data_IF_495634641984
#
_entry.id   IF_495634641984
#
_cell.length_a   1.000
_cell.length_b   1.000
_cell.length_c   1.000
_cell.angle_alpha   90.00
_cell.angle_beta   90.00
_cell.angle_gamma   90.00
#
_symmetry.space_group_name_H-M   'P 1'
#
loop_
_entity.id
_entity.type
_entity.pdbx_description
1 polymer ?
#
# COMPACT_ATOMS: atom_id res chain seq x y z
N UNK A 1 24.13 -9.39 -6.85
CA UNK A 1 23.53 -9.99 -6.27
C UNK A 1 23.47 -11.31 -5.38
N UNK A 2 23.51 -11.93 -4.78
CA UNK A 2 23.68 -13.33 -4.14
C UNK A 2 23.21 -14.37 -4.93
N UNK A 3 24.08 -15.21 -5.67
CA UNK A 3 23.18 -16.44 -5.97
C UNK A 3 22.62 -17.30 -4.43
N UNK A 4 21.88 -17.97 -4.79
CA UNK A 4 21.28 -18.20 -4.28
C UNK A 4 21.98 -20.03 -3.50
N UNK A 5 22.09 -20.23 -2.45
CA UNK A 5 23.20 -20.84 -2.08
C UNK A 5 22.76 -22.65 -1.86
N UNK A 6 22.72 -23.34 -2.68
CA UNK A 6 22.33 -24.97 -2.25
C UNK A 6 22.72 -25.24 -1.69
N UNK A 7 22.07 -26.47 -0.99
CA UNK A 7 22.66 -27.79 0.84
C UNK A 7 22.18 -28.18 0.55
N UNK A 8 22.88 -29.31 0.51
CA UNK A 8 22.11 -30.50 0.64
C UNK A 8 22.79 -31.62 2.04
N UNK A 9 21.50 -31.67 2.91
CA UNK A 9 21.43 -31.87 4.36
C UNK A 9 22.28 -34.01 4.11
N UNK A 10 23.09 -33.79 5.61
CA UNK A 10 23.03 -35.47 5.78
C UNK A 10 21.78 -36.41 5.37
N UNK A 11 20.85 -36.36 5.24
CA UNK A 11 19.20 -37.14 4.82
C UNK A 11 19.11 -36.46 3.55
N UNK A 12 20.09 -36.14 3.11
CA UNK A 12 19.40 -35.95 1.54
C UNK A 12 18.36 -34.72 0.99
N UNK A 13 18.22 -33.92 2.34
CA UNK A 13 17.15 -32.36 2.12
C UNK A 13 18.04 -31.62 1.23
N UNK A 14 17.28 -30.71 0.24
CA UNK A 14 17.23 -29.68 -0.16
C UNK A 14 17.22 -28.12 0.53
N UNK A 15 18.36 -27.50 0.68
CA UNK A 15 18.30 -26.18 1.54
C UNK A 15 18.56 -25.17 0.73
N UNK A 16 17.82 -23.80 0.41
CA UNK A 16 18.10 -22.76 -0.12
C UNK A 16 18.35 -21.57 0.69
N UNK A 17 19.14 -20.95 0.18
CA UNK A 17 19.40 -19.62 1.44
C UNK A 17 19.90 -18.82 0.03
N UNK A 18 19.23 -17.60 0.19
CA UNK A 18 19.14 -16.11 -0.38
C UNK A 18 18.74 -15.18 0.45
N UNK A 19 20.56 -15.14 0.76
CA UNK A 19 20.70 -13.74 2.04
C UNK A 19 21.10 -12.52 0.87
N UNK A 20 20.22 -11.47 1.17
CA UNK A 20 20.11 -10.23 0.43
C UNK A 20 20.25 -9.33 1.62
N UNK A 21 21.09 -7.88 1.83
CA UNK A 21 21.21 -7.08 2.91
C UNK A 21 20.49 -6.88 3.65
N UNK A 22 19.15 -6.86 3.35
CA UNK A 22 18.07 -6.34 4.04
C UNK A 22 17.04 -7.17 4.26
N UNK A 23 17.03 -8.32 3.88
CA UNK A 23 16.10 -10.19 4.18
C UNK A 23 16.69 -11.36 3.92
N UNK A 24 16.73 -12.11 4.26
CA UNK A 24 16.97 -13.59 4.47
C UNK A 24 15.88 -14.21 3.85
N UNK A 25 16.22 -15.09 2.69
CA UNK A 25 15.02 -16.35 2.45
C UNK A 25 15.90 -17.62 2.90
N UNK A 26 14.57 -18.55 3.13
CA UNK A 26 15.50 -20.26 3.29
C UNK A 26 13.90 -20.62 3.15
N UNK A 27 14.66 -21.37 1.79
CA UNK A 27 13.72 -23.13 1.53
C UNK A 27 13.92 -24.05 1.82
N UNK A 28 13.12 -25.34 1.77
CA UNK A 28 13.15 -26.36 2.13
C UNK A 28 13.03 -27.15 0.98
N UNK A 29 13.63 -28.15 0.22
CA UNK A 29 13.03 -28.85 -0.72
C UNK A 29 11.81 -27.73 -1.85
N UNK A 30 11.86 -26.41 -2.00
CA UNK A 30 11.08 -25.68 -2.33
C UNK A 30 9.58 -26.17 -2.35
N UNK A 31 9.23 -26.61 -0.82
CA UNK A 31 7.66 -27.42 -0.32
C UNK A 31 7.77 -25.97 0.96
N UNK A 32 8.79 -26.00 1.51
CA UNK A 32 8.33 -24.59 2.37
C UNK A 32 9.43 -23.66 2.22
N UNK A 33 8.91 -22.40 1.81
CA UNK A 33 10.07 -21.14 1.81
C UNK A 33 9.54 -19.85 2.71
N UNK A 34 10.24 -19.32 3.42
CA UNK A 34 10.09 -18.47 4.53
C UNK A 34 11.27 -17.18 4.31
N UNK A 35 10.42 -15.66 4.66
CA UNK A 35 11.70 -14.81 4.21
C UNK A 35 11.22 -13.87 5.48
N UNK A 36 12.41 -13.29 5.80
CA UNK A 36 12.54 -12.35 7.31
C UNK A 36 13.22 -11.20 6.75
N UNK A 37 13.02 -10.22 7.83
CA UNK A 37 13.37 -9.13 7.54
C UNK A 37 14.84 -8.80 8.70
N UNK A 38 15.81 -7.60 8.55
CA UNK A 38 17.16 -7.62 9.01
C UNK A 38 17.13 -7.91 10.26
N UNK A 39 15.70 -7.32 11.02
CA UNK A 39 15.38 -7.93 12.41
C UNK A 39 15.16 -9.08 12.82
N UNK A 40 14.89 -10.17 11.98
CA UNK A 40 14.41 -11.62 11.90
C UNK A 40 12.80 -11.60 12.09
N UNK A 41 12.07 -10.42 11.52
CA UNK A 41 10.90 -10.78 11.74
C UNK A 41 10.17 -11.42 10.22
N UNK A 42 9.14 -12.03 10.61
CA UNK A 42 8.55 -12.86 9.87
C UNK A 42 8.23 -11.95 8.56
N UNK A 43 8.43 -12.31 7.08
CA UNK A 43 7.81 -11.29 6.23
C UNK A 43 6.80 -12.05 5.41
N UNK A 44 7.17 -13.25 5.01
CA UNK A 44 6.21 -14.39 3.93
C UNK A 44 6.68 -15.80 4.20
N UNK A 45 5.52 -16.85 3.99
CA UNK A 45 5.63 -18.23 4.50
C UNK A 45 4.91 -18.78 3.65
N UNK A 46 5.73 -19.65 2.58
CA UNK A 46 4.93 -20.28 1.46
C UNK A 46 5.29 -22.22 2.21
N UNK A 47 3.96 -22.49 2.30
CA UNK A 47 3.81 -24.31 2.71
C UNK A 47 2.59 -24.51 2.19
N UNK A 48 2.77 -25.91 1.67
CA UNK A 48 1.90 -26.38 1.51
C UNK A 48 1.12 -26.00 0.45
N UNK A 49 1.82 -25.50 -0.71
CA UNK A 49 1.29 -24.76 -1.74
C UNK A 49 0.34 -23.33 -1.40
N UNK A 50 0.12 -23.07 -0.07
CA UNK A 50 -0.40 -21.89 0.26
C UNK A 50 0.89 -20.74 0.82
N UNK A 51 0.11 -19.42 0.03
CA UNK A 51 1.31 -17.94 0.69
C UNK A 51 0.70 -17.61 2.04
N UNK A 52 1.78 -16.89 2.87
CA UNK A 52 0.82 -16.39 3.56
C UNK A 52 2.13 -15.05 3.51
N UNK A 53 1.71 -14.01 3.59
CA UNK A 53 1.96 -12.08 3.98
C UNK A 53 1.97 -12.10 5.28
N UNK A 54 2.72 -11.39 5.63
CA UNK A 54 2.72 -10.64 6.94
C UNK A 54 2.76 -9.27 7.30
N UNK A 55 2.11 -8.51 7.75
CA UNK A 55 2.31 -6.96 7.86
C UNK A 55 2.69 -6.51 9.08
N UNK A 56 3.64 -5.09 9.41
CA UNK A 56 3.54 -4.69 10.49
C UNK A 56 2.99 -4.48 11.60
N UNK A 57 1.68 -4.73 11.18
CA UNK A 57 0.71 -4.52 11.95
C UNK A 57 0.33 -5.78 12.90
N UNK A 58 1.03 -6.63 12.01
CA UNK A 58 0.97 -8.18 12.65
C UNK A 58 -0.04 -9.19 11.77
N UNK A 59 -0.96 -8.19 11.27
CA UNK A 59 -1.79 -9.16 10.47
C UNK A 59 -1.24 -10.11 9.70
N UNK A 60 -1.70 -11.62 9.02
CA UNK A 60 -0.88 -11.96 8.33
C UNK A 60 -2.40 -12.58 7.18
N UNK A 61 -1.96 -12.23 5.98
CA UNK A 61 -3.19 -12.19 4.36
C UNK A 61 -2.17 -14.06 3.82
N UNK A 62 -3.41 -14.45 4.34
CA UNK A 62 -3.30 -15.89 3.94
C UNK A 62 -3.94 -15.87 2.02
N UNK A 63 -2.93 -16.65 1.33
CA UNK A 63 -3.48 -16.54 -0.19
C UNK A 63 -3.17 -17.71 -1.21
N UNK A 64 -4.49 -18.65 -1.45
CA UNK A 64 -4.20 -20.03 -1.87
C UNK A 64 -4.78 -19.99 -3.04
N UNK A 65 -4.62 -20.42 -4.13
CA UNK A 65 -5.52 -21.11 -5.08
C UNK A 65 -6.08 -22.38 -4.77
N UNK A 66 -7.12 -22.20 -5.26
CA UNK A 66 -8.24 -23.24 -4.63
C UNK A 66 -8.43 -24.33 -6.22
N UNK A 67 -9.11 -25.54 -5.98
CA UNK A 67 -8.74 -26.42 -7.07
C UNK A 67 -9.44 -25.89 -8.68
N UNK A 68 -10.86 -24.77 -8.50
CA UNK A 68 -11.36 -24.36 -9.62
C UNK A 68 -10.14 -22.86 -10.12
N UNK A 69 -8.94 -22.81 -9.61
CA UNK A 69 -7.74 -22.14 -10.43
C UNK A 69 -8.49 -20.51 -9.36
N UNK A 70 -9.56 -20.38 -8.67
CA UNK A 70 -9.68 -19.11 -8.44
C UNK A 70 -8.62 -18.64 -6.76
N UNK A 71 -8.27 -17.58 -6.72
CA UNK A 71 -7.33 -16.93 -5.60
C UNK A 71 -8.38 -16.49 -4.72
N UNK A 72 -7.87 -17.19 -3.57
CA UNK A 72 -8.93 -16.83 -2.37
C UNK A 72 -7.70 -16.18 -1.38
N UNK A 73 -7.94 -14.73 -1.04
CA UNK A 73 -7.22 -14.25 -0.12
C UNK A 73 -8.13 -14.32 0.97
N UNK A 74 -7.56 -14.26 2.20
CA UNK A 74 -8.18 -14.24 3.83
C UNK A 74 -7.17 -14.18 4.78
N UNK A 75 -7.83 -13.02 5.34
CA UNK A 75 -6.95 -12.66 6.87
C UNK A 75 -6.84 -13.81 8.08
N UNK A 76 -6.37 -14.53 8.48
CA UNK A 76 -5.84 -15.14 9.34
C UNK A 76 -6.26 -14.44 10.77
N UNK A 77 -7.13 -16.02 11.37
CA UNK A 77 -7.43 -15.06 12.59
C UNK A 77 -6.19 -15.43 13.27
N UNK A 78 -6.47 -14.26 14.85
CA UNK A 78 -5.22 -14.57 16.06
C UNK A 78 -4.73 -15.70 16.21
N UNK A 79 -5.56 -16.62 16.21
CA UNK A 79 -4.72 -18.53 17.17
C UNK A 79 -4.39 -18.64 15.87
N UNK A 80 -5.20 -18.98 14.20
CA UNK A 80 -4.46 -19.35 13.04
C UNK A 80 -2.95 -18.18 12.88
N UNK A 81 -2.65 -17.22 13.17
CA UNK A 81 -1.80 -16.56 12.73
C UNK A 81 -0.24 -16.93 14.14
N UNK A 82 -1.00 -16.88 15.23
CA UNK A 82 0.05 -17.55 16.48
C UNK A 82 0.41 -18.70 16.05
N UNK A 83 -0.80 -20.04 15.34
CA UNK A 83 0.15 -21.06 15.07
C UNK A 83 0.62 -21.50 13.80
N UNK A 84 0.69 -20.08 12.76
CA UNK A 84 1.68 -20.18 11.83
C UNK A 84 3.02 -20.06 12.30
N UNK A 85 3.01 -18.56 13.08
CA UNK A 85 4.37 -18.02 13.50
C UNK A 85 5.31 -19.36 14.44
N UNK A 86 4.83 -19.82 15.55
CA UNK A 86 4.94 -21.01 15.89
C UNK A 86 6.08 -22.36 15.28
N UNK A 87 4.73 -23.05 14.42
CA UNK A 87 5.26 -23.49 13.61
C UNK A 87 6.80 -23.54 12.15
N UNK A 88 6.23 -21.96 12.29
CA UNK A 88 7.69 -21.84 11.34
C UNK A 88 8.36 -21.50 12.00
N UNK A 89 8.50 -21.09 13.09
CA UNK A 89 9.85 -20.82 14.43
C UNK A 89 10.34 -22.26 14.49
N UNK A 90 9.74 -23.02 14.67
CA UNK A 90 9.77 -25.02 14.97
C UNK A 90 10.69 -25.31 13.89
N UNK A 91 9.92 -25.05 12.53
CA UNK A 91 10.75 -25.32 11.19
C UNK A 91 12.40 -24.93 11.03
N UNK A 92 12.45 -23.67 11.55
CA UNK A 92 13.79 -22.32 11.31
C UNK A 92 14.46 -23.32 11.92
N UNK A 93 14.19 -23.54 13.18
CA UNK A 93 15.08 -24.09 14.40
C UNK A 93 15.39 -25.64 13.48
N UNK A 94 14.57 -26.23 13.26
CA UNK A 94 15.41 -27.47 12.78
C UNK A 94 16.11 -27.28 11.75
N UNK A 95 16.07 -26.57 10.87
CA UNK A 95 16.92 -26.23 9.80
C UNK A 95 18.08 -25.70 10.31
N UNK A 96 18.25 -24.79 11.39
CA UNK A 96 19.25 -24.63 11.90
C UNK A 96 19.96 -25.88 12.44
N UNK A 97 19.25 -26.83 12.99
CA UNK A 97 20.38 -27.83 13.78
C UNK A 97 20.76 -28.88 12.62
N UNK A 98 20.23 -28.87 11.54
CA UNK A 98 20.42 -29.06 10.15
C UNK A 98 21.69 -29.26 9.37
N UNK A 99 22.35 -28.17 10.21
CA UNK A 99 23.52 -27.29 9.66
C UNK A 99 23.53 -26.29 8.60
N UNK A 100 22.44 -25.56 8.68
CA UNK A 100 22.08 -23.96 7.75
C UNK A 100 22.50 -23.28 8.68
N UNK A 101 22.97 -22.74 10.08
CA UNK A 101 23.79 -22.28 10.52
C UNK A 101 25.56 -22.23 10.33
N UNK A 102 25.90 -23.61 9.67
CA UNK A 102 27.44 -23.87 9.80
C UNK A 102 27.53 -23.29 8.07
N UNK A 103 26.71 -22.71 7.08
CA UNK A 103 27.30 -21.88 5.67
C UNK A 103 27.95 -20.44 5.81
N UNK A 104 28.15 -19.87 7.40
CA UNK A 104 28.92 -19.13 6.96
C UNK A 104 28.47 -18.14 8.39
N UNK A 105 29.22 -17.05 8.48
CA UNK A 105 28.79 -16.43 10.03
C UNK A 105 28.10 -15.33 9.80
N UNK A 106 27.56 -14.88 8.52
CA UNK A 106 26.28 -14.03 8.09
C UNK A 106 24.91 -14.77 8.43
N UNK A 107 25.26 -16.08 7.87
CA UNK A 107 23.45 -16.83 8.19
C UNK A 107 23.79 -16.99 9.64
N UNK A 108 24.76 -17.58 10.05
CA UNK A 108 24.28 -17.81 12.00
C UNK A 108 24.04 -16.51 12.32
N UNK A 109 24.43 -15.28 11.94
CA UNK A 109 23.89 -14.39 12.60
C UNK A 109 22.85 -13.93 12.54
N UNK A 110 22.32 -14.45 10.98
CA UNK A 110 20.57 -14.00 11.06
C UNK A 110 19.64 -14.88 11.20
N UNK A 111 20.56 -16.54 11.79
CA UNK A 111 19.37 -17.13 12.06
C UNK A 111 18.87 -17.06 13.91
N UNK A 112 20.37 -16.84 14.42
CA UNK A 112 20.33 -16.34 15.72
C UNK A 112 19.16 -14.95 15.91
N UNK A 113 19.16 -14.18 15.01
CA UNK A 113 18.18 -12.68 14.90
C UNK A 113 16.40 -13.68 14.68
N UNK A 114 16.72 -14.10 13.95
CA UNK A 114 15.20 -15.46 13.69
C UNK A 114 14.49 -16.09 14.57
N UNK A 115 15.50 -16.81 15.30
CA UNK A 115 15.13 -17.20 16.58
C UNK A 115 15.38 -17.02 18.08
N UNK A 116 15.57 -15.36 18.23
CA UNK A 116 15.32 -14.67 18.76
C UNK A 116 13.86 -14.21 19.24
N UNK A 117 13.46 -14.31 17.95
CA UNK A 117 11.64 -13.90 17.99
C UNK A 117 10.77 -15.45 18.72
N UNK A 118 9.65 -15.44 19.16
CA UNK A 118 8.64 -16.38 19.66
C UNK A 118 7.49 -15.51 19.34
N UNK A 119 6.71 -16.34 19.56
CA UNK A 119 5.20 -16.17 19.43
C UNK A 119 4.85 -14.60 20.47
N UNK A 120 5.17 -15.17 21.64
CA UNK A 120 5.11 -13.83 22.58
C UNK A 120 5.73 -12.59 21.94
N UNK A 121 6.96 -12.46 21.69
CA UNK A 121 7.51 -11.37 21.04
C UNK A 121 6.72 -11.14 19.73
N UNK A 122 5.99 -11.60 18.98
CA UNK A 122 5.28 -11.19 17.84
C UNK A 122 4.24 -10.60 18.03
N UNK A 123 3.30 -10.91 19.45
CA UNK A 123 2.25 -10.63 20.12
C UNK A 123 2.51 -8.92 20.77
N UNK A 124 3.56 -9.03 21.42
CA UNK A 124 4.07 -8.06 21.97
C UNK A 124 4.13 -7.04 21.12
N UNK A 125 4.82 -7.43 19.99
CA UNK A 125 5.11 -6.42 18.40
C UNK A 125 3.51 -5.78 17.93
N UNK A 126 2.41 -6.45 18.03
CA UNK A 126 1.55 -6.05 17.16
C UNK A 126 0.73 -5.30 18.53
N UNK A 127 0.95 -5.28 19.84
CA UNK A 127 0.64 -4.50 20.81
C UNK A 127 1.22 -2.78 20.79
N UNK A 128 2.36 -2.84 20.54
CA UNK A 128 3.36 -1.83 20.12
C UNK A 128 3.42 -1.25 19.10
N UNK A 129 2.91 -1.79 18.09
CA UNK A 129 1.93 -1.36 16.75
C UNK A 129 0.90 -0.61 16.89
N UNK A 130 0.26 -0.84 17.38
CA UNK A 130 -1.03 -0.68 17.84
C UNK A 130 -0.91 0.47 19.01
N UNK A 131 -0.33 1.56 19.20
CA UNK A 131 0.62 2.01 20.13
C UNK A 131 1.38 3.19 19.41
N UNK A 132 1.81 2.81 18.33
CA UNK A 132 2.50 4.29 17.54
C UNK A 132 1.78 4.41 16.13
N UNK A 133 0.94 3.85 15.96
CA UNK A 133 -0.33 3.83 14.59
C UNK A 133 -1.42 3.90 14.88
N UNK A 134 -2.07 5.08 14.48
CA UNK A 134 -3.54 4.55 13.69
C UNK A 134 -3.46 3.32 12.90
N UNK A 135 -4.86 2.54 12.72
CA UNK A 135 -4.50 1.98 11.39
C UNK A 135 -4.40 2.42 9.93
N UNK A 136 -3.53 2.30 9.51
CA UNK A 136 -3.44 2.12 7.91
C UNK A 136 -4.01 1.32 7.56
N UNK A 137 -4.81 1.82 7.00
CA UNK A 137 -6.20 1.69 6.16
C UNK A 137 -5.87 1.25 4.54
N UNK A 138 -4.98 2.27 3.75
CA UNK A 138 -4.56 1.72 2.53
C UNK A 138 -3.65 2.27 2.12
N UNK A 139 -2.67 2.31 0.94
CA UNK A 139 -1.61 2.72 0.41
C UNK A 139 -1.91 2.55 -1.18
N UNK A 140 -1.71 3.16 -1.81
CA UNK A 140 -1.66 2.70 -3.09
C UNK A 140 0.14 1.20 -3.45
N UNK A 141 -0.46 0.02 -4.68
CA UNK A 141 0.32 -0.71 -4.84
C UNK A 141 2.08 -0.92 -4.80
N UNK A 142 2.20 0.41 -5.67
CA UNK A 142 3.64 0.37 -5.61
C UNK A 142 4.44 1.56 -4.19
N UNK A 143 3.44 1.68 -3.29
CA UNK A 143 3.77 2.23 -1.80
C UNK A 143 3.91 1.26 -0.84
N UNK A 144 3.52 -0.37 -1.01
CA UNK A 144 2.96 -1.42 0.32
C UNK A 144 4.39 -1.12 0.97
N UNK A 145 5.62 -0.92 0.33
CA UNK A 145 6.53 -1.03 1.10
C UNK A 145 7.16 0.08 1.80
N UNK A 146 6.64 1.51 1.39
CA UNK A 146 6.78 2.37 2.21
C UNK A 146 7.15 2.32 3.46
N UNK A 147 7.62 3.30 3.95
CA UNK A 147 7.72 3.80 5.78
C UNK A 147 6.47 4.73 5.71
N UNK A 148 5.29 4.38 6.50
CA UNK A 148 4.21 5.22 6.64
C UNK A 148 4.37 6.38 8.07
N UNK A 149 4.21 7.56 7.62
CA UNK A 149 4.64 8.28 8.46
C UNK A 149 3.45 9.37 9.09
N UNK A 150 2.57 9.48 9.83
CA UNK A 150 1.00 9.53 9.80
C UNK A 150 1.17 11.36 10.65
N UNK A 151 0.86 12.25 9.47
CA UNK A 151 1.16 13.30 9.38
C UNK A 151 -0.17 13.72 9.88
N UNK A 152 -1.32 13.35 9.30
CA UNK A 152 -2.58 13.55 9.45
C UNK A 152 -3.10 11.79 10.23
N UNK A 153 -4.29 12.14 10.47
CA UNK A 153 -5.09 11.11 10.57
C UNK A 153 -6.20 11.48 10.17
N UNK A 154 -7.03 10.53 9.80
CA UNK A 154 -8.45 10.20 9.31
C UNK A 154 -8.39 11.13 8.12
N UNK A 155 -9.96 11.07 7.28
CA UNK A 155 -10.05 11.64 6.16
C UNK A 155 -10.97 12.96 6.62
N UNK A 156 -10.83 14.45 5.89
CA UNK A 156 -10.82 15.63 5.64
C UNK A 156 -12.42 15.53 5.42
N UNK A 157 -13.20 15.10 4.80
CA UNK A 157 -14.56 14.93 3.85
C UNK A 157 -15.05 13.53 5.11
N UNK A 158 -14.66 12.86 5.35
CA UNK A 158 -15.34 11.30 5.53
C UNK A 158 -16.65 11.20 5.29
N UNK A 159 -17.44 11.49 4.58
CA UNK A 159 -18.80 11.59 3.81
C UNK A 159 -19.07 10.88 2.76
N UNK A 160 -17.78 9.87 2.13
CA UNK A 160 -17.82 9.10 0.28
C UNK A 160 -19.31 8.22 0.88
N UNK A 161 -20.01 8.24 -0.38
CA UNK A 161 -20.68 7.00 -0.07
C UNK A 161 -20.40 5.95 -0.18
N UNK A 162 -19.14 5.46 -0.54
CA UNK A 162 -18.57 4.50 -1.33
C UNK A 162 -17.33 3.72 0.02
N UNK A 163 -16.52 5.07 0.61
CA UNK A 163 -15.21 4.93 1.36
C UNK A 163 -15.88 4.50 2.89
N UNK A 164 -15.32 3.66 3.19
CA UNK A 164 -15.23 2.57 5.02
C UNK A 164 -13.95 2.94 5.54
N UNK A 165 -12.94 3.33 4.82
CA UNK A 165 -11.06 3.49 5.28
C UNK A 165 -11.46 4.26 6.78
N UNK A 166 -12.26 4.93 7.02
CA UNK A 166 -11.66 6.17 7.91
C UNK A 166 -13.08 6.68 9.09
N UNK A 167 -13.69 6.00 8.91
CA UNK A 167 -15.47 5.90 9.88
C UNK A 167 -15.08 6.01 11.49
N UNK A 168 -13.82 5.24 11.58
CA UNK A 168 -12.96 4.75 13.09
C UNK A 168 -12.34 6.39 14.00
N UNK A 169 -11.85 7.29 12.88
CA UNK A 169 -11.48 8.57 13.07
C UNK A 169 -11.44 9.65 12.65
N UNK A 170 -11.51 10.60 13.76
CA UNK A 170 -11.45 11.91 13.05
C UNK A 170 -10.21 12.76 12.55
N UNK A 171 -10.83 13.32 11.43
CA UNK A 171 -9.67 14.64 10.99
C UNK A 171 -8.99 15.03 12.12
N UNK A 172 -7.44 14.79 11.86
CA UNK A 172 -6.97 15.62 12.81
C UNK A 172 -5.54 16.36 12.21
N UNK A 173 -4.51 17.41 12.65
CA UNK A 173 -2.73 17.43 11.74
C UNK A 173 -2.07 17.06 13.27
N UNK A 174 -1.39 16.65 13.16
CA UNK A 174 0.01 16.30 14.28
C UNK A 174 0.63 17.90 14.25
N UNK A 175 0.87 18.35 15.43
CA UNK A 175 1.84 19.05 15.77
C UNK A 175 3.54 18.84 14.92
N UNK A 176 4.42 19.57 14.56
CA UNK A 176 5.65 19.33 14.22
C UNK A 176 6.31 18.24 15.53
N UNK A 177 5.81 18.89 17.03
CA UNK A 177 6.25 18.07 17.77
C UNK A 177 5.58 16.33 18.20
N UNK A 178 4.39 16.27 18.08
CA UNK A 178 3.64 15.06 18.22
C UNK A 178 4.39 14.41 16.81
N UNK A 179 4.37 14.80 15.93
CA UNK A 179 5.31 14.47 14.27
C UNK A 179 6.62 13.61 14.71
N UNK A 180 7.37 14.45 15.22
CA UNK A 180 8.41 13.55 15.36
C UNK A 180 8.87 12.83 16.12
N UNK A 181 8.15 12.85 17.25
CA UNK A 181 7.90 11.64 18.40
C UNK A 181 7.03 10.16 17.39
N UNK A 182 5.99 10.65 16.24
CA UNK A 182 5.89 9.33 16.17
C UNK A 182 6.68 8.73 15.09
N UNK A 183 7.58 9.87 14.43
CA UNK A 183 8.73 9.23 13.51
C UNK A 183 9.81 8.53 14.14
N UNK A 184 10.15 8.93 15.35
CA UNK A 184 11.25 8.36 16.45
C UNK A 184 10.66 6.66 17.24
N UNK A 185 9.45 6.75 16.96
CA UNK A 185 8.71 5.80 17.39
C UNK A 185 9.09 4.73 15.95
N UNK A 186 8.37 4.82 15.70
CA UNK A 186 8.26 4.80 14.29
C UNK A 186 9.36 3.68 13.40
N UNK A 187 10.66 4.40 13.54
CA UNK A 187 11.79 4.24 13.91
C UNK A 187 12.55 3.10 14.69
N UNK A 188 12.19 3.46 15.80
CA UNK A 188 12.74 2.37 16.78
C UNK A 188 11.78 1.33 16.61
N UNK A 189 10.28 1.11 16.18
CA UNK A 189 9.67 -0.01 16.08
C UNK A 189 10.21 -0.89 15.01
N UNK A 190 10.81 -0.28 13.63
CA UNK A 190 11.44 -1.20 12.94
C UNK A 190 13.11 -1.70 12.76
N UNK A 191 13.05 -1.12 13.62
CA UNK A 191 14.96 -1.43 13.54
C UNK A 191 15.78 -1.35 13.05
N UNK A 192 16.41 -1.64 12.57
CA UNK A 192 16.91 -2.48 11.25
C UNK A 192 16.49 -2.94 9.79
N UNK A 193 15.24 -3.46 10.30
CA UNK A 193 14.17 -3.92 9.43
C UNK A 193 13.49 -2.48 8.36
N UNK A 194 13.86 -1.14 8.57
CA UNK A 194 14.22 -0.07 8.07
C UNK A 194 14.87 -0.25 6.68
N UNK A 195 15.67 -0.78 6.94
CA UNK A 195 16.95 -1.05 5.40
C UNK A 195 15.61 -2.03 4.33
N UNK A 196 14.79 -1.99 4.32
CA UNK A 196 14.09 -2.61 3.47
C UNK A 196 13.23 -1.72 2.67
N UNK A 197 12.64 -0.42 3.74
CA UNK A 197 11.77 0.64 2.78
C UNK A 197 12.25 1.50 1.95
N UNK A 198 11.76 1.92 0.71
CA UNK A 198 12.61 2.17 0.16
C UNK A 198 11.57 4.13 -0.41
N UNK A 199 11.16 4.70 0.22
CA UNK A 199 10.15 5.42 0.51
C UNK A 199 9.59 5.61 1.55
N UNK A 200 8.80 7.11 2.03
CA UNK A 200 7.99 7.20 2.80
C UNK A 200 6.86 7.78 2.07
N UNK A 201 5.25 7.43 3.08
CA UNK A 201 4.40 8.02 2.95
C UNK A 201 3.81 8.44 3.91
N UNK A 202 3.34 9.96 3.44
CA UNK A 202 3.29 11.24 4.61
C UNK A 202 1.66 10.24 4.47
N UNK A 203 0.99 9.53 5.60
CA UNK A 203 -0.14 8.78 5.84
C UNK A 203 -1.33 9.27 6.27
N UNK A 204 -2.14 8.27 6.24
CA UNK A 204 -3.92 8.50 6.35
C UNK A 204 -4.21 8.94 4.94
N UNK A 205 -5.69 9.30 5.33
CA UNK A 205 -6.50 9.57 3.95
C UNK A 205 -5.86 10.78 3.29
N UNK A 206 -5.09 11.98 3.27
CA UNK A 206 -5.10 13.05 3.09
C UNK A 206 -3.90 14.02 3.56
N UNK A 207 -2.75 13.28 3.38
CA UNK A 207 -1.66 13.86 4.38
C UNK A 207 -1.60 15.68 3.51
N UNK A 208 -1.41 15.50 2.25
CA UNK A 208 -1.20 16.94 2.08
C UNK A 208 -2.38 18.03 1.68
N UNK A 209 -3.11 17.78 2.07
CA UNK A 209 -4.36 18.59 2.54
C UNK A 209 -3.83 20.22 3.63
N UNK A 210 -3.00 19.18 4.32
CA UNK A 210 -2.58 20.23 5.30
C UNK A 210 -1.86 21.56 5.16
N UNK A 211 -2.38 22.70 5.89
CA UNK A 211 -1.80 24.03 4.96
C UNK A 211 -0.45 24.13 4.84
N UNK A 212 0.07 24.53 4.01
CA UNK A 212 1.57 24.90 3.63
C UNK A 212 2.96 25.25 3.99
N UNK A 213 2.36 26.15 5.30
CA UNK A 213 3.26 25.94 6.00
C UNK A 213 3.34 25.45 7.37
N UNK A 214 2.43 24.34 7.90
CA UNK A 214 3.02 23.52 9.02
C UNK A 214 3.15 22.07 7.67
N UNK A 215 3.20 21.37 6.81
CA UNK A 215 3.37 20.95 6.06
C UNK A 215 4.95 21.11 5.53
N UNK A 216 5.30 22.08 5.31
CA UNK A 216 6.57 22.10 5.33
C UNK A 216 7.51 21.81 6.68
N UNK A 217 6.98 22.68 8.12
CA UNK A 217 7.59 22.09 9.21
C UNK A 217 7.26 20.03 9.19
N UNK A 218 6.73 19.81 9.09
CA UNK A 218 6.56 18.26 9.32
C UNK A 218 6.99 17.36 8.12
N UNK A 219 7.34 18.14 6.57
CA UNK A 219 8.17 17.61 6.01
C UNK A 219 9.92 17.85 6.34
N UNK A 220 10.31 18.85 7.00
CA UNK A 220 11.56 19.23 7.78
C UNK A 220 11.93 18.47 8.84
N UNK A 221 10.75 17.87 9.51
CA UNK A 221 11.11 17.00 10.28
C UNK A 221 11.65 15.61 9.91
N UNK A 222 10.97 15.42 8.37
CA UNK A 222 11.52 13.65 8.16
C UNK A 222 12.86 14.03 7.16
N UNK A 223 13.09 15.35 6.72
CA UNK A 223 14.42 15.29 6.15
C UNK A 223 15.36 15.14 7.68
N UNK A 224 15.05 15.75 8.70
CA UNK A 224 16.00 15.79 10.27
C UNK A 224 16.32 14.52 10.41
N UNK A 225 15.03 13.45 10.35
CA UNK A 225 15.22 12.25 10.78
C UNK A 225 15.74 11.20 9.87
N UNK A 226 15.63 11.54 8.60
CA UNK A 226 15.95 10.89 7.49
C UNK A 226 16.96 11.21 6.48
N UNK A 227 18.12 11.05 5.68
CA UNK A 227 18.37 10.84 4.66
C UNK A 227 17.73 9.98 3.29
N UNK A 228 16.77 11.11 2.68
CA UNK A 228 16.94 11.00 1.19
C UNK A 228 17.59 11.16 -0.31
N UNK A 229 16.77 10.69 -0.79
CA UNK A 229 17.26 10.59 -1.95
C UNK A 229 18.54 10.18 -2.81
N UNK A 230 18.88 9.17 -1.95
CA UNK A 230 19.80 7.78 -3.43
C UNK A 230 19.03 6.21 -2.85
N UNK A 231 19.95 5.82 -3.81
CA UNK A 231 19.47 4.70 -4.39
C UNK A 231 19.33 3.49 -3.73
N UNK A 232 20.57 3.37 -2.52
CA UNK A 232 20.27 2.72 -1.03
C UNK A 232 19.40 3.24 0.16
N UNK A 233 19.26 4.12 0.03
CA UNK A 233 18.05 5.10 0.80
C UNK A 233 16.51 5.18 0.35
N UNK A 234 15.83 6.30 1.35
CA UNK A 234 14.39 6.26 0.73
C UNK A 234 14.59 7.42 -0.58
N UNK A 235 13.89 6.80 -1.29
CA UNK A 235 13.74 7.67 -2.74
C UNK A 235 13.25 8.93 -3.12
N UNK A 236 12.15 9.31 -1.89
CA UNK A 236 11.80 10.47 -1.46
C UNK A 236 10.12 10.24 -0.98
N UNK A 237 9.17 11.39 -0.56
CA UNK A 237 8.15 11.42 -0.16
C UNK A 237 6.74 11.53 -1.46
N UNK A 238 5.66 10.81 -0.85
CA UNK A 238 4.50 9.98 -1.12
C UNK A 238 3.72 10.50 -0.42
N UNK A 239 1.96 10.66 -1.17
CA UNK A 239 0.67 11.09 0.03
C UNK A 239 -0.68 10.91 -0.61
N UNK A 240 -1.28 10.70 -0.29
CA UNK A 240 -2.82 11.15 -0.95
C UNK A 240 -2.79 12.88 -1.06
N UNK A 241 -3.85 13.30 -1.67
CA UNK A 241 -4.48 14.39 -1.66
C UNK A 241 -5.87 14.20 -2.20
N UNK A 242 -6.55 14.61 -1.71
CA UNK A 242 -8.04 14.97 -2.40
C UNK A 242 -8.25 16.27 -3.44
N UNK A 243 -9.35 16.24 -3.92
CA UNK A 243 -8.99 17.39 -5.18
C UNK A 243 -9.39 18.48 -4.43
N UNK A 244 -10.60 18.42 -3.85
CA UNK A 244 -10.75 19.92 -3.13
C UNK A 244 -9.17 20.07 -2.21
N UNK A 245 -8.37 19.52 -1.50
CA UNK A 245 -7.80 20.34 -0.91
C UNK A 245 -6.21 20.57 -1.94
N UNK A 246 -6.66 19.93 -3.36
CA UNK A 246 -5.62 20.39 -3.90
C UNK A 246 -6.19 21.72 -4.77
N UNK A 247 -6.62 22.36 -4.42
CA UNK A 247 -7.43 23.72 -5.08
C UNK A 247 -7.17 24.95 -4.10
N UNK A 248 -6.43 24.49 -3.06
CA UNK A 248 -5.86 25.16 -1.93
C UNK A 248 -4.65 25.71 -1.76
N UNK A 249 -3.40 25.09 -2.99
CA UNK A 249 -2.15 25.22 -3.09
C UNK A 249 -2.33 25.35 -4.30
N UNK A 250 -1.09 26.67 -4.76
CA UNK A 250 -0.96 27.24 -5.93
C UNK A 250 0.65 25.91 -6.59
N UNK A 251 0.64 26.29 -8.33
CA UNK A 251 1.79 25.83 -8.45
C UNK A 251 2.95 26.12 -7.68
N UNK A 252 3.28 27.37 -7.32
CA UNK A 252 4.41 27.58 -6.52
C UNK A 252 4.69 26.72 -5.39
N UNK A 253 3.40 26.27 -4.11
CA UNK A 253 3.69 25.55 -3.38
C UNK A 253 3.79 24.29 -3.74
N UNK A 254 3.46 23.48 -4.27
CA UNK A 254 3.77 22.32 -5.42
C UNK A 254 5.64 22.35 -6.00
N UNK A 255 5.72 23.41 -6.16
CA UNK A 255 7.17 23.47 -6.83
C UNK A 255 8.14 23.42 -5.16
N UNK A 256 7.95 23.88 -3.83
CA UNK A 256 8.47 23.84 -2.83
C UNK A 256 8.39 22.64 -2.31
N UNK A 257 6.91 21.47 -2.53
CA UNK A 257 6.76 20.26 -1.98
C UNK A 257 7.70 19.34 -2.88
N UNK A 258 8.06 19.23 -4.59
CA UNK A 258 9.00 18.92 -5.11
C UNK A 258 10.50 18.93 -4.71
N UNK A 259 10.71 20.33 -4.34
CA UNK A 259 11.96 20.54 -4.01
C UNK A 259 12.14 20.06 -2.70
N UNK A 260 11.32 19.93 -1.83
CA UNK A 260 11.71 18.85 -0.29
C UNK A 260 11.04 17.31 -0.73
N UNK A 261 12.00 16.95 -2.14
CA UNK A 261 11.32 15.77 -2.46
C UNK A 261 9.87 14.65 -2.18
N UNK A 262 9.24 15.28 -2.02
CA UNK A 262 7.61 14.67 -2.49
C UNK A 262 7.78 14.41 -4.06
N UNK A 263 7.58 13.23 -4.65
CA UNK A 263 7.76 12.57 -5.75
C UNK A 263 6.21 12.26 -6.20
N UNK A 264 5.50 11.88 -6.10
CA UNK A 264 4.40 11.26 -6.64
C UNK A 264 3.10 11.71 -5.22
N UNK A 265 2.08 12.19 -5.82
CA UNK A 265 0.55 12.50 -5.08
C UNK A 265 -0.04 11.36 -6.00
N UNK A 266 -1.01 10.89 -5.24
CA UNK A 266 -2.28 9.78 -5.41
C UNK A 266 -3.62 10.76 -5.36
N UNK A 267 -4.30 11.01 -6.21
CA UNK A 267 -5.18 11.40 -6.56
C UNK A 267 -6.55 10.35 -6.83
N UNK A 268 -7.70 10.42 -6.07
CA UNK A 268 -8.67 9.37 -5.85
C UNK A 268 -9.88 10.50 -7.43
N UNK A 269 -9.73 10.06 -8.37
CA UNK A 269 -10.41 10.88 -9.69
C UNK A 269 -11.89 9.89 -9.51
N UNK A 270 -11.84 9.20 -9.68
CA UNK A 270 -12.93 7.69 -8.81
C UNK A 270 -14.02 7.96 -10.13
N UNK A 271 -14.25 8.80 -10.87
CA UNK A 271 -14.70 8.79 -12.01
C UNK A 271 -14.79 9.69 -13.52
N UNK A 272 -14.45 9.62 -14.45
CA UNK A 272 -14.42 11.29 -14.91
C UNK A 272 -16.05 11.40 -15.49
N UNK A 273 -17.25 11.09 -14.88
CA UNK A 273 -18.42 11.54 -15.09
C UNK A 273 -19.05 12.24 -13.88
N UNK A 274 -19.85 13.18 -14.18
CA UNK A 274 -20.40 14.03 -13.42
C UNK A 274 -21.75 13.35 -12.25
N UNK A 275 -22.43 12.66 -13.00
CA UNK A 275 -23.50 11.94 -12.57
C UNK A 275 -23.06 10.76 -11.26
N UNK A 276 -21.95 10.12 -11.98
CA UNK A 276 -21.21 8.99 -10.94
C UNK A 276 -20.80 10.06 -10.03
N UNK A 277 -20.02 11.11 -9.85
CA UNK A 277 -19.31 11.56 -8.95
C UNK A 277 -20.25 11.99 -7.77
N UNK A 278 -21.51 12.36 -8.35
CA UNK A 278 -22.32 12.99 -7.26
C UNK A 278 -22.80 11.96 -6.44
N UNK A 279 -23.39 10.69 -7.50
CA UNK A 279 -23.30 9.21 -6.38
C UNK A 279 -22.48 8.80 -5.01
N UNK A 280 -21.37 9.35 -5.92
CA UNK A 280 -19.81 8.72 -4.53
C UNK A 280 -19.96 9.66 -3.77
N UNK A 281 -20.30 11.17 -3.50
CA UNK A 281 -21.04 12.38 -3.16
C UNK A 281 -19.52 12.76 -2.27
N UNK A 282 -18.41 12.76 -3.21
CA UNK A 282 -17.67 13.36 -2.84
C UNK A 282 -17.38 14.94 -3.26
N UNK A 283 -15.89 15.72 -2.23
CA UNK A 283 -16.29 16.92 -3.12
C UNK A 283 -15.36 17.10 -3.91
N UNK A 284 -15.41 18.13 -4.81
CA UNK A 284 -14.87 18.85 -6.74
C UNK A 284 -15.48 18.12 -7.93
N UNK A 285 -15.16 18.16 -8.58
CA UNK A 285 -15.36 17.72 -9.63
C UNK A 285 -14.25 16.67 -10.50
N UNK A 286 -14.88 16.35 -11.71
CA UNK A 286 -14.01 15.59 -12.56
C UNK A 286 -12.73 16.46 -13.78
N UNK A 287 -13.57 17.53 -13.30
CA UNK A 287 -13.10 19.00 -13.81
C UNK A 287 -11.70 19.45 -13.29
N UNK A 288 -11.78 20.10 -11.66
CA UNK A 288 -11.15 20.10 -10.78
C UNK A 288 -10.26 19.24 -10.67
N UNK A 289 -9.87 18.15 -11.16
CA UNK A 289 -9.52 16.87 -10.46
C UNK A 289 -8.26 17.10 -11.93
N UNK A 290 -8.77 17.36 -13.37
CA UNK A 290 -7.70 17.51 -14.12
C UNK A 290 -7.11 18.81 -14.09
N UNK A 291 -7.72 19.66 -13.62
CA UNK A 291 -6.70 21.17 -13.45
C UNK A 291 -5.60 20.83 -12.35
N UNK A 292 -5.82 20.01 -11.16
CA UNK A 292 -5.12 19.54 -9.82
C UNK A 292 -4.00 18.99 -10.56
N UNK A 293 -4.24 17.82 -11.28
CA UNK A 293 -2.86 16.96 -11.80
C UNK A 293 -2.45 17.82 -12.59
N UNK A 294 -2.63 18.70 -13.64
CA UNK A 294 -2.00 19.40 -14.64
C UNK A 294 -1.26 20.56 -13.64
N UNK A 295 -1.57 21.00 -12.49
CA UNK A 295 -1.13 21.71 -11.17
C UNK A 295 0.10 21.32 -10.76
N UNK A 296 0.05 20.29 -10.50
CA UNK A 296 0.76 19.24 -9.59
C UNK A 296 2.18 18.96 -10.75
N UNK A 297 1.61 18.24 -11.82
CA UNK A 297 2.65 18.20 -12.59
C UNK A 297 3.47 19.21 -13.34
N UNK A 298 3.25 20.49 -13.03
CA UNK A 298 3.73 21.54 -13.83
C UNK A 298 4.58 21.96 -13.07
N UNK A 299 4.75 21.89 -11.71
CA UNK A 299 5.55 21.56 -10.61
C UNK A 299 6.23 20.58 -10.56
N UNK A 300 6.77 19.52 -11.22
CA UNK A 300 7.50 18.65 -11.40
C UNK A 300 7.03 17.20 -10.72
N UNK A 301 5.80 17.30 -9.68
CA UNK A 301 5.56 16.45 -9.27
C UNK A 301 4.67 15.29 -10.30
N UNK A 302 5.32 13.95 -9.73
CA UNK A 302 4.27 13.03 -10.68
C UNK A 302 3.11 12.27 -9.38
N UNK A 303 2.16 12.29 -10.81
CA UNK A 303 0.67 12.11 -10.39
C UNK A 303 0.38 10.09 -10.35
N UNK A 304 -0.27 9.56 -9.21
CA UNK A 304 -0.87 8.54 -9.21
C UNK A 304 -2.95 9.13 -9.31
N UNK A 305 -3.32 9.05 -10.47
CA UNK A 305 -4.53 8.65 -10.37
C UNK A 305 -5.42 7.34 -10.42
N UNK A 306 -6.45 6.91 -9.32
CA UNK A 306 -7.40 6.13 -8.86
C UNK A 306 -8.74 6.22 -9.66
N UNK A 307 -9.39 5.37 -10.50
CA UNK A 307 -10.52 4.85 -10.82
C UNK A 307 -11.25 3.94 -10.41
N UNK A 308 -12.39 4.24 -10.42
CA UNK A 308 -13.41 2.95 -9.37
C UNK A 308 -14.04 2.24 -10.35
N UNK A 309 -13.53 1.19 -10.81
CA UNK A 309 -14.70 0.26 -11.70
C UNK A 309 -15.85 -0.26 -10.82
N UNK A 310 -17.03 -0.35 -11.21
CA UNK A 310 -18.37 -0.58 -11.01
C UNK A 310 -19.16 0.51 -10.22
N UNK A 311 -18.46 1.97 -10.65
CA UNK A 311 -18.88 3.12 -10.18
C UNK A 311 -19.77 3.35 -11.34
N UNK A 312 -21.47 3.57 -10.32
CA UNK A 312 -23.18 4.42 -11.25
C UNK A 312 -23.37 2.92 -11.87
N UNK A 313 -22.92 1.96 -11.44
CA UNK A 313 -24.04 1.06 -11.68
C UNK A 313 -24.11 0.63 -12.88
N UNK A 314 -24.95 -0.38 -13.29
CA UNK A 314 -25.74 -1.03 -14.41
C UNK A 314 -25.77 0.35 -15.69
N UNK A 315 -26.83 1.78 -14.96
CA UNK A 315 -27.21 2.67 -15.80
C UNK A 315 -26.11 3.54 -16.58
N UNK A 316 -24.99 4.05 -16.06
CA UNK A 316 -24.11 4.97 -15.97
C UNK A 316 -23.07 3.81 -16.69
N UNK A 317 -22.67 2.54 -16.68
CA UNK A 317 -21.27 1.92 -16.70
C UNK A 317 -20.85 2.25 -18.16
N UNK A 318 -21.42 2.78 -19.30
CA UNK A 318 -20.62 3.28 -20.16
C UNK A 318 -20.32 4.40 -20.27
N UNK A 319 -21.59 5.67 -19.64
CA UNK A 319 -20.81 6.65 -19.31
C UNK A 319 -19.31 6.79 -18.54
N UNK A 320 -19.68 6.17 -17.51
CA UNK A 320 -18.41 6.05 -16.52
C UNK A 320 -17.01 5.89 -17.40
N UNK A 321 -17.21 4.59 -18.24
CA UNK A 321 -15.73 4.44 -18.96
C UNK A 321 -15.64 5.51 -19.91
N UNK A 322 -16.36 6.17 -20.68
CA UNK A 322 -16.40 6.82 -22.18
C UNK A 322 -15.37 8.64 -20.98
N UNK A 323 -16.23 8.76 -20.09
CA UNK A 323 -15.75 9.95 -20.03
C UNK A 323 -14.64 9.98 -18.55
N UNK A 324 -14.29 8.76 -17.82
CA UNK A 324 -13.02 8.55 -17.32
C UNK A 324 -12.19 8.79 -18.58
N UNK A 325 -12.27 8.18 -19.70
CA UNK A 325 -11.08 7.63 -20.64
C UNK A 325 -11.23 9.81 -20.77
N UNK A 326 -11.83 10.11 -21.51
CA UNK A 326 -11.68 12.08 -21.62
C UNK A 326 -10.75 12.43 -20.94
N UNK A 327 -11.29 12.12 -19.75
CA UNK A 327 -10.40 12.74 -17.77
C UNK A 327 -9.28 12.40 -18.06
N UNK A 328 -8.72 11.36 -18.38
CA UNK A 328 -7.62 10.95 -17.98
C UNK A 328 -6.52 11.17 -19.27
N UNK A 329 -6.87 11.64 -20.64
CA UNK A 329 -6.60 11.88 -21.94
C UNK A 329 -6.28 13.66 -21.46
N UNK A 330 -7.22 14.32 -21.20
CA UNK A 330 -7.51 15.73 -20.63
C UNK A 330 -6.10 16.09 -19.55
N UNK A 331 -5.87 15.43 -18.64
CA UNK A 331 -4.74 14.81 -17.88
C UNK A 331 -2.97 15.26 -18.41
N UNK A 332 -3.21 14.67 -19.30
CA UNK A 332 -1.36 14.98 -19.99
C UNK A 332 -0.94 13.79 -19.37
N UNK A 333 -0.97 12.72 -19.06
CA UNK A 333 -0.34 11.94 -17.90
C UNK A 333 0.98 10.97 -18.67
N UNK A 334 2.09 10.66 -18.31
CA UNK A 334 3.32 10.59 -18.76
C UNK A 334 4.22 9.88 -18.09
N UNK A 335 5.14 9.76 -18.26
CA UNK A 335 6.37 8.85 -17.66
C UNK A 335 6.37 9.23 -16.09
N UNK A 336 6.65 8.43 -15.37
CA UNK A 336 6.41 7.93 -13.63
C UNK A 336 4.74 8.73 -13.59
N UNK A 337 3.90 8.73 -14.00
CA UNK A 337 2.75 8.57 -13.59
C UNK A 337 2.22 7.24 -13.59
N UNK A 338 0.90 7.41 -12.79
CA UNK A 338 0.05 5.78 -12.85
C UNK A 338 -1.18 6.20 -13.08
N UNK A 339 -1.96 5.22 -13.43
CA UNK A 339 -3.69 5.34 -13.48
C UNK A 339 -3.35 4.04 -12.78
N UNK A 340 -4.21 3.91 -11.33
CA UNK A 340 -5.06 2.77 -11.01
C UNK A 340 -6.43 2.30 -10.75
N UNK A 341 -6.73 1.69 -11.51
CA UNK A 341 -8.18 0.95 -11.56
C UNK A 341 -8.31 -0.20 -10.47
N UNK A 342 -9.41 0.83 -9.16
CA UNK A 342 -9.89 -0.04 -8.26
C UNK A 342 -11.07 -0.49 -8.34
N UNK A 343 -10.91 -1.90 -7.99
CA UNK A 343 -12.90 -2.37 -8.18
C UNK A 343 -13.80 -1.58 -7.10
N UNK A 344 -14.79 -1.20 -6.77
CA UNK A 344 -15.80 -0.63 -6.18
C UNK A 344 -16.21 -1.91 -5.06
N UNK A 345 -15.61 -1.48 -3.77
CA UNK A 345 -16.05 -2.54 -2.58
C UNK A 345 -17.30 -2.12 -1.99
N UNK A 346 -18.35 -2.33 -2.04
CA UNK A 346 -19.42 -1.56 -1.08
C UNK A 346 -20.29 -2.71 -0.89
N UNK A 347 -21.03 -2.69 0.82
CA UNK A 347 -22.06 -3.76 1.17
C UNK A 347 -23.47 -3.09 0.07
N UNK A 348 -23.74 -4.38 -0.16
CA UNK A 348 -24.99 -4.49 -0.78
C UNK A 348 -26.24 -3.60 -0.51
N UNK A 349 -26.41 -3.17 0.78
CA UNK A 349 -27.14 -2.48 1.23
C UNK A 349 -27.11 -1.01 1.61
N UNK A 350 -25.34 -0.88 1.36
CA UNK A 350 -24.64 0.94 1.91
C UNK A 350 -25.68 1.74 1.21
N UNK A 351 -25.01 3.32 1.65
CA UNK A 351 -25.59 4.24 0.92
C UNK A 351 -25.47 4.61 0.05
N UNK A 352 -24.10 3.68 -0.78
CA UNK A 352 -23.97 4.39 -2.04
C UNK A 352 -24.77 3.68 -2.72
N UNK A 353 -25.29 1.90 -2.61
CA UNK A 353 -26.63 1.15 -3.38
C UNK A 353 -27.93 1.59 -3.19
N UNK A 354 -27.99 2.40 -2.27
CA UNK A 354 -29.38 2.81 -1.91
C UNK A 354 -29.25 4.28 -2.94
N UNK A 355 -28.43 4.78 -2.96
CA UNK A 355 -28.32 6.06 -3.84
C UNK A 355 -28.47 5.44 -5.09
N UNK A 356 -28.11 4.16 -5.93
CA UNK A 356 -28.06 3.65 -7.41
C UNK A 356 -29.42 3.86 -7.24
N UNK A 357 -30.59 3.13 -6.17
CA UNK A 357 -31.95 2.29 -6.24
C UNK A 357 -32.17 3.08 -6.22
N UNK A 358 -32.25 4.55 -5.67
CA UNK A 358 -33.00 5.78 -5.96
C UNK A 358 -32.64 6.74 -7.07
N UNK A 359 -31.96 6.09 -7.67
CA UNK A 359 -31.60 6.66 -9.07
C UNK A 359 -31.73 5.66 -10.21
N UNK A 360 -32.87 4.30 -10.28
CA UNK A 360 -33.38 3.23 -10.98
C UNK A 360 -32.17 2.36 -11.23
N UNK A 361 -31.11 2.39 -10.76
CA UNK A 361 -29.96 1.21 -11.10
C UNK A 361 -30.04 0.51 -10.02
N UNK A 362 -28.47 -0.50 -10.40
CA UNK A 362 -27.72 -1.57 -9.62
C UNK A 362 -26.58 -1.42 -9.64
N UNK A 363 -25.89 -2.50 -8.56
CA UNK A 363 -24.61 -2.19 -8.73
C UNK A 363 -24.13 -3.29 -10.12
N UNK A 364 -22.88 -2.86 -10.03
CA UNK A 364 -22.63 -3.93 -11.31
C UNK A 364 -22.05 -5.48 -10.07
N UNK A 365 -22.36 -6.83 -11.27
CA UNK A 365 -21.38 -7.67 -10.31
C UNK A 365 -20.03 -7.75 -10.64
N UNK A 366 -19.25 -8.78 -10.18
CA UNK A 366 -17.89 -9.01 -10.09
C UNK A 366 -17.48 -8.99 -11.62
N UNK A 367 -18.64 -9.98 -12.31
CA UNK A 367 -17.75 -10.15 -13.83
C UNK A 367 -18.05 -8.88 -14.31
N UNK A 368 -19.23 -8.10 -14.39
CA UNK A 368 -19.37 -6.91 -14.98
C UNK A 368 -17.91 -6.10 -14.30
N UNK A 369 -17.93 -6.14 -13.23
CA UNK A 369 -16.75 -5.29 -13.14
C UNK A 369 -15.39 -5.64 -13.52
N UNK A 370 -15.38 -6.76 -13.58
CA UNK A 370 -13.91 -7.24 -14.31
C UNK A 370 -13.90 -6.62 -15.65
N UNK A 371 -14.73 -6.93 -16.39
CA UNK A 371 -15.06 -6.74 -17.56
C UNK A 371 -14.83 -5.17 -18.14
N UNK A 372 -15.15 -4.45 -17.23
CA UNK A 372 -15.02 -2.90 -17.03
C UNK A 372 -13.25 -2.36 -16.86
N UNK A 373 -12.96 -2.87 -15.77
CA UNK A 373 -11.17 -3.13 -15.65
C UNK A 373 -10.36 -3.15 -16.57
N UNK A 374 -11.20 -4.37 -17.73
CA UNK A 374 -10.63 -4.83 -18.72
C UNK A 374 -10.56 -3.73 -19.74
N UNK A 375 -11.87 -3.51 -20.16
CA UNK A 375 -12.17 -2.41 -20.74
C UNK A 375 -11.14 -0.98 -20.74
N UNK A 376 -11.25 -0.51 -19.48
CA UNK A 376 -10.65 0.94 -18.65
C UNK A 376 -9.03 0.71 -18.82
N UNK A 377 -8.27 -0.43 -18.65
CA UNK A 377 -7.34 -0.53 -18.95
C UNK A 377 -6.43 -1.11 -19.86
N UNK A 378 -7.54 -1.35 -21.12
CA UNK A 378 -6.93 -1.43 -22.38
C UNK A 378 -7.02 -0.22 -23.14
N UNK A 379 -8.32 0.87 -22.56
CA UNK A 379 -8.37 2.17 -23.47
C UNK A 379 -7.38 3.14 -22.93
N UNK A 380 -7.23 3.15 -21.67
CA UNK A 380 -6.72 4.23 -20.89
C UNK A 380 -5.09 4.20 -21.63
N UNK A 381 -4.31 3.07 -21.93
CA UNK A 381 -3.16 2.99 -22.38
C UNK A 381 -3.51 3.23 -23.65
N UNK A 382 -4.29 3.90 -24.75
CA UNK A 382 -4.18 4.61 -25.59
C UNK A 382 -4.54 5.96 -25.63
N UNK A 383 -5.00 6.57 -24.72
CA UNK A 383 -5.34 7.92 -24.39
C UNK A 383 -4.25 8.81 -23.29
N UNK A 384 -3.47 7.78 -22.27
CA UNK A 384 -2.69 8.78 -21.81
C UNK A 384 -1.27 8.32 -22.27
N UNK A 385 -0.32 9.31 -22.41
CA UNK A 385 1.46 9.86 -22.51
C UNK A 385 1.84 8.54 -22.41
N UNK A 386 2.83 8.22 -23.45
CA UNK A 386 4.31 6.45 -23.38
C UNK A 386 4.54 6.49 -21.88
N UNK A 387 4.86 5.88 -21.39
CA UNK A 387 5.49 5.81 -20.07
C UNK A 387 4.59 5.34 -18.83
N UNK A 388 3.30 6.02 -19.45
CA UNK A 388 2.29 6.13 -18.11
C UNK A 388 2.27 4.61 -17.60
N UNK A 389 2.00 4.29 -16.79
CA UNK A 389 1.90 2.63 -15.97
C UNK A 389 0.09 2.55 -16.21
N UNK A 390 -0.85 2.04 -16.13
CA UNK A 390 -1.94 1.59 -16.34
C UNK A 390 -2.23 0.06 -15.42
N UNK A 391 -2.47 0.47 -14.42
CA UNK A 391 -2.35 -1.20 -13.17
C UNK A 391 -3.45 -1.81 -12.50
N UNK A 392 -3.61 -2.24 -11.98
CA UNK A 392 -4.93 -2.79 -10.99
C UNK A 392 -4.26 -2.31 -9.56
N UNK A 393 -5.65 -2.14 -8.83
CA UNK A 393 -5.62 -1.31 -7.22
C UNK A 393 -6.47 -2.73 -6.61
N UNK A 394 -5.71 -4.02 -6.17
CA UNK A 394 -6.59 -4.62 -5.54
C UNK A 394 -6.75 -4.25 -3.75
N UNK A 395 -7.36 -3.34 -3.36
CA UNK A 395 -7.56 -3.06 -1.93
C UNK A 395 -7.60 -3.94 -0.73
N UNK A 396 -8.01 -5.19 -1.52
CA UNK A 396 -8.33 -6.20 -0.66
C UNK A 396 -7.17 -7.14 -0.21
N UNK A 397 -6.19 -6.76 -0.94
CA UNK A 397 -4.81 -7.29 -0.53
C UNK A 397 -3.81 -6.89 0.54
N UNK A 398 -4.44 -5.19 0.77
CA UNK A 398 -3.34 -4.60 1.36
C UNK A 398 -3.26 -5.25 2.85
N UNK A 399 -2.29 -5.22 3.40
CA UNK A 399 -1.51 -5.24 4.37
C UNK A 399 -0.76 -4.34 4.92
N UNK A 400 -0.63 -3.36 6.16
CA UNK A 400 1.27 -2.53 6.00
C UNK A 400 1.13 -3.92 7.19
#
# INVERSE_FOLDING_TARGET
MGSAQKIVTADQRHLYINLQPHFLTISEDLHSTYAFDAEGRLLSAFRQGINYQRGLSGAILKKQVVANGSKVCQMLSDAEARNLIAVVLAHVAQLRDLGLADQGKEVATWMDRILAWNVGRYSDERIRFSTIYQPVSILPPDQYLSLVLQAAEGCSWNRCSFCTFYLDRRFRIKTPTEFRSHVRQVKAFLGAGISMRRSIFLGDANALIVPQTRLRELIQVVHEEFTLNSRDSLQGIYAFLDIFGAEQKRVDDYRELHDALVRRVYIGLETGDDGVFQLLNKPGSPAACIEAVQTIKAAGIQVGVILLAGAGGTRLAAQHVANSLAALEAMQLGAGDIVYLSPLVVPANGTYANALAAAGSTNLDSAAINAQIAQLKTAARHVVGPGTRVTLYQIGEFIY
#
